data_IF_229960922038
#
_entry.id   IF_229960922038
#
_cell.length_a   1.000
_cell.length_b   1.000
_cell.length_c   1.000
_cell.angle_alpha   90.00
_cell.angle_beta   90.00
_cell.angle_gamma   90.00
#
_symmetry.space_group_name_H-M   'P 1'
#
loop_
_entity.id
_entity.type
_entity.pdbx_description
1 polymer ?
#
# COMPACT_ATOMS: atom_id res chain seq x y z
N UNK A 1 -11.32 22.69 -0.58
CA UNK A 1 -9.90 21.97 -0.10
C UNK A 1 -10.15 20.69 -0.98
N UNK A 2 -9.23 20.18 -2.04
CA UNK A 2 -8.13 18.90 -2.43
C UNK A 2 -7.13 19.10 -1.37
N UNK A 3 -7.54 18.08 -0.21
CA UNK A 3 -6.46 17.28 0.16
C UNK A 3 -5.33 16.34 -0.78
N UNK A 4 -4.68 16.95 -0.83
CA UNK A 4 -3.19 16.46 -1.29
C UNK A 4 -2.98 15.40 -1.07
N UNK A 5 -3.63 13.81 -1.24
CA UNK A 5 -3.56 12.59 -0.95
C UNK A 5 -2.50 11.80 -1.94
N UNK A 6 -1.57 11.14 -2.11
CA UNK A 6 -0.95 9.90 -2.80
C UNK A 6 -2.08 9.26 -2.81
N UNK A 7 -2.32 8.02 -4.32
CA UNK A 7 -2.79 7.49 -4.38
C UNK A 7 -1.81 6.14 -4.43
N UNK A 8 -2.17 4.80 -4.30
CA UNK A 8 -1.59 4.08 -4.60
C UNK A 8 -2.10 3.29 -4.87
N UNK A 9 -1.50 2.36 -6.17
CA UNK A 9 -2.32 0.90 -7.16
C UNK A 9 -1.73 -0.03 -6.73
N UNK A 10 -2.36 -0.55 -5.88
CA UNK A 10 -1.45 -1.88 -5.75
C UNK A 10 -1.70 -2.20 -4.35
N UNK A 11 -2.24 -3.32 -3.64
CA UNK A 11 -2.23 -3.44 -2.29
C UNK A 11 -0.95 -4.80 -1.86
N UNK A 12 -0.11 -5.24 -2.71
CA UNK A 12 0.92 -5.58 -2.85
C UNK A 12 1.99 -5.55 -2.02
N UNK A 13 3.27 -6.07 -1.18
CA UNK A 13 4.04 -5.74 -0.45
C UNK A 13 4.87 -4.46 -0.76
N UNK A 14 5.15 -4.14 -1.96
CA UNK A 14 5.48 -2.62 -2.43
C UNK A 14 4.86 -1.90 -1.72
N UNK A 15 3.52 -2.16 -2.16
CA UNK A 15 2.23 -1.13 -2.32
C UNK A 15 2.05 -0.38 -0.50
N UNK A 16 2.07 -1.32 -0.28
CA UNK A 16 1.81 -1.66 1.57
C UNK A 16 3.20 -0.56 2.06
N UNK A 17 4.26 -0.97 1.54
CA UNK A 17 5.48 -0.75 2.36
C UNK A 17 5.46 0.85 2.30
N UNK A 18 5.14 0.92 1.09
CA UNK A 18 4.88 2.74 0.25
C UNK A 18 4.40 3.47 1.46
N UNK A 19 3.07 2.54 1.79
CA UNK A 19 2.08 3.30 2.44
C UNK A 19 2.31 3.69 3.90
N UNK A 20 2.93 2.69 4.31
CA UNK A 20 4.04 2.88 6.28
C UNK A 20 4.56 3.33 5.67
N UNK A 21 5.66 3.32 4.98
CA UNK A 21 6.61 4.90 5.08
C UNK A 21 5.65 5.97 5.06
N UNK A 22 5.10 6.56 3.85
CA UNK A 22 4.46 7.63 3.73
C UNK A 22 3.70 7.84 5.32
N UNK A 23 2.84 7.03 6.24
CA UNK A 23 1.87 7.19 7.19
C UNK A 23 3.30 7.46 8.03
N UNK A 24 4.33 7.06 8.44
CA UNK A 24 5.54 6.71 9.40
C UNK A 24 6.23 8.86 9.04
N UNK A 25 5.87 9.02 8.33
CA UNK A 25 6.38 11.12 7.96
C UNK A 25 5.39 11.77 7.59
N UNK A 26 4.15 11.47 7.89
CA UNK A 26 2.85 12.07 7.72
C UNK A 26 2.38 12.77 6.89
N UNK A 27 2.70 11.85 5.48
CA UNK A 27 2.31 12.01 4.29
C UNK A 27 0.86 11.44 3.95
N UNK A 28 -0.15 11.67 3.96
CA UNK A 28 -1.59 10.97 3.44
C UNK A 28 -1.58 10.35 2.51
N UNK A 29 -2.28 9.13 2.54
CA UNK A 29 -2.51 7.81 1.18
C UNK A 29 -3.53 7.16 1.20
N UNK A 30 -3.52 6.88 0.23
CA UNK A 30 -5.16 5.71 0.05
C UNK A 30 -4.38 4.77 -0.85
N UNK A 31 -4.58 3.33 -0.54
CA UNK A 31 -3.84 2.24 -0.97
C UNK A 31 -5.51 1.79 -1.99
N UNK A 32 -5.47 1.18 -3.12
CA UNK A 32 -6.43 0.58 -3.86
C UNK A 32 -5.69 -0.94 -4.38
N UNK A 33 -6.83 -1.63 -4.03
CA UNK A 33 -6.31 -2.70 -4.27
C UNK A 33 -7.67 -3.38 -5.16
N UNK A 34 -7.26 -4.07 -6.12
CA UNK A 34 -8.30 -5.03 -7.15
C UNK A 34 -8.63 -6.49 -6.36
N UNK A 35 -8.16 -6.86 -5.47
CA UNK A 35 -8.60 -8.22 -5.09
C UNK A 35 -9.45 -7.58 -3.60
N UNK A 36 -10.80 -7.86 -3.04
CA UNK A 36 -11.23 -7.94 -2.08
C UNK A 36 -10.88 -8.40 -0.82
N UNK A 37 -9.73 -8.74 -0.68
CA UNK A 37 -9.32 -9.67 0.31
C UNK A 37 -7.58 -10.08 -0.14
N UNK A 38 -6.85 -9.67 0.73
CA UNK A 38 -5.86 -10.25 0.72
C UNK A 38 -5.34 -11.43 1.44
N UNK A 39 -4.79 -12.41 0.57
CA UNK A 39 -4.36 -13.87 0.77
C UNK A 39 -3.18 -14.31 0.80
N UNK A 40 -2.37 -14.99 1.44
CA UNK A 40 -0.91 -15.59 1.17
C UNK A 40 -0.98 -16.67 -0.07
N UNK A 41 -0.04 -16.12 -1.02
CA UNK A 41 0.37 -16.76 -1.99
C UNK A 41 0.99 -18.34 -1.65
N UNK A 42 1.27 -18.46 -0.68
CA UNK A 42 2.38 -19.40 -0.55
C UNK A 42 3.37 -20.44 -0.86
N UNK A 43 4.05 -18.72 -1.33
CA UNK A 43 5.52 -18.72 -1.57
C UNK A 43 6.60 -18.14 -0.73
N UNK A 44 7.36 -18.55 -0.75
CA UNK A 44 8.28 -17.79 -0.18
C UNK A 44 9.15 -16.22 -0.86
N UNK A 45 9.80 -15.67 -0.25
CA UNK A 45 10.37 -14.45 -0.89
C UNK A 45 11.56 -14.16 -0.12
N UNK A 46 12.92 -13.72 -1.21
CA UNK A 46 14.31 -13.39 -0.43
C UNK A 46 14.04 -11.77 -0.07
N UNK A 47 15.19 -11.24 1.04
CA UNK A 47 14.64 -10.23 0.64
C UNK A 47 16.43 -9.60 0.90
#
# INVERSE_FOLDING_TARGET
MVQNQVLIAGGGIAGLSLALTLHQIGVPCRVFESVRELRPLGVGVNL
#
